data_IF_042853129036
#
_entry.id   IF_042853129036
#
_cell.length_a   1.000
_cell.length_b   1.000
_cell.length_c   1.000
_cell.angle_alpha   90.00
_cell.angle_beta   90.00
_cell.angle_gamma   90.00
#
_symmetry.space_group_name_H-M   'P 1'
#
loop_
_entity.id
_entity.type
_entity.pdbx_description
1 polymer ?
#
# COMPACT_ATOMS: atom_id res chain seq x y z
N UNK A 1 -8.86 -52.73 -19.59
CA UNK A 1 -8.08 -52.29 -19.10
C UNK A 1 -8.05 -50.77 -19.36
N UNK A 2 -8.91 -49.79 -19.08
CA UNK A 2 -9.83 -48.71 -19.51
C UNK A 2 -10.26 -47.83 -18.20
N UNK A 3 -10.65 -48.35 -17.07
CA UNK A 3 -11.21 -47.50 -15.85
C UNK A 3 -9.49 -46.66 -15.53
N UNK A 4 -8.84 -47.38 -15.05
CA UNK A 4 -7.66 -46.64 -14.39
C UNK A 4 -7.16 -45.24 -14.90
N UNK A 5 -7.30 -45.44 -16.21
CA UNK A 5 -6.91 -44.50 -17.15
C UNK A 5 -8.73 -43.03 -17.10
N UNK A 6 -9.51 -43.56 -16.53
CA UNK A 6 -10.43 -42.25 -16.47
C UNK A 6 -10.78 -41.75 -15.15
N UNK A 7 -10.00 -42.62 -14.21
CA UNK A 7 -9.93 -41.99 -12.83
C UNK A 7 -8.95 -40.77 -12.48
N UNK A 8 -7.87 -41.33 -13.38
CA UNK A 8 -6.95 -40.04 -13.15
C UNK A 8 -6.70 -39.08 -13.96
N UNK A 9 -7.74 -39.19 -15.16
CA UNK A 9 -7.99 -37.91 -16.12
C UNK A 9 -9.02 -36.97 -15.52
N UNK A 10 -10.09 -37.84 -14.12
CA UNK A 10 -10.34 -36.80 -13.45
C UNK A 10 -10.41 -36.62 -12.13
N UNK A 11 -9.47 -37.10 -11.67
CA UNK A 11 -8.49 -36.17 -10.42
C UNK A 11 -7.49 -35.65 -11.07
N UNK A 12 -6.99 -35.64 -12.02
CA UNK A 12 -6.04 -34.37 -12.55
C UNK A 12 -7.45 -33.29 -12.84
N UNK A 13 -8.50 -33.28 -13.69
CA UNK A 13 -9.36 -32.39 -13.65
C UNK A 13 -9.74 -31.52 -12.40
N UNK A 14 -9.93 -32.22 -11.17
CA UNK A 14 -10.08 -31.82 -9.79
C UNK A 14 -9.01 -31.18 -9.42
N UNK A 15 -8.12 -31.28 -9.16
CA UNK A 15 -6.48 -31.16 -8.56
C UNK A 15 -6.66 -29.61 -9.42
N UNK A 16 -6.60 -29.72 -10.92
CA UNK A 16 -6.42 -28.28 -11.71
C UNK A 16 -7.31 -27.03 -11.06
N UNK A 17 -9.10 -27.62 -10.87
CA UNK A 17 -9.49 -26.36 -10.66
C UNK A 17 -9.83 -26.22 -9.17
N UNK A 18 -9.11 -26.96 -8.39
CA UNK A 18 -9.39 -26.75 -6.74
C UNK A 18 -7.71 -25.62 -6.64
N UNK A 19 -6.96 -25.75 -7.44
CA UNK A 19 -5.66 -25.09 -7.61
C UNK A 19 -5.79 -23.79 -7.92
N UNK A 20 -7.17 -23.53 -9.76
CA UNK A 20 -7.58 -22.47 -10.10
C UNK A 20 -8.28 -21.59 -9.23
N UNK A 21 -9.06 -22.41 -8.33
CA UNK A 21 -10.39 -21.56 -7.68
C UNK A 21 -9.55 -20.95 -6.13
N UNK A 22 -8.04 -21.29 -5.69
CA UNK A 22 -7.54 -20.89 -4.94
C UNK A 22 -6.67 -20.16 -4.92
N UNK A 23 -5.76 -19.70 -6.60
CA UNK A 23 -4.97 -18.83 -7.01
C UNK A 23 -6.03 -17.49 -7.14
N UNK A 24 -6.75 -17.70 -8.06
CA UNK A 24 -7.99 -16.31 -7.92
C UNK A 24 -8.33 -15.77 -6.98
N UNK A 25 -9.01 -16.71 -5.55
CA UNK A 25 -8.76 -16.23 -4.27
C UNK A 25 -8.25 -15.67 -3.73
N UNK A 26 -6.99 -15.92 -3.74
CA UNK A 26 -5.56 -15.28 -3.43
C UNK A 26 -5.21 -14.00 -4.04
N UNK A 27 -5.35 -13.56 -5.48
CA UNK A 27 -5.24 -12.87 -6.46
C UNK A 27 -6.52 -11.54 -5.74
N UNK A 28 -7.78 -12.42 -5.49
CA UNK A 28 -8.68 -11.02 -5.52
C UNK A 28 -8.80 -10.80 -4.10
N UNK A 29 -8.22 -11.35 -3.05
CA UNK A 29 -7.56 -10.66 -1.60
C UNK A 29 -6.71 -9.69 -1.80
N UNK A 30 -5.58 -10.41 -2.15
CA UNK A 30 -4.57 -8.92 -2.79
C UNK A 30 -4.95 -7.88 -3.38
N UNK A 31 -5.59 -8.09 -4.41
CA UNK A 31 -5.96 -6.89 -5.15
C UNK A 31 -7.45 -5.83 -4.25
N UNK A 32 -7.88 -6.24 -3.54
CA UNK A 32 -9.09 -5.77 -2.90
C UNK A 32 -8.28 -4.77 -1.72
N UNK A 33 -7.15 -5.70 -0.79
CA UNK A 33 -6.46 -5.14 0.16
C UNK A 33 -5.74 -3.72 -0.49
N UNK A 34 -4.95 -4.00 -1.93
CA UNK A 34 -3.83 -2.99 -2.32
C UNK A 34 -5.25 -1.53 -2.62
N UNK A 35 -6.67 -1.99 -3.01
CA UNK A 35 -7.46 -1.20 -3.55
C UNK A 35 -7.88 -0.18 -2.65
N UNK A 36 -7.99 -0.86 -1.25
CA UNK A 36 -8.77 -0.14 -0.39
C UNK A 36 -7.70 0.82 0.20
N UNK A 37 -6.37 0.38 0.61
CA UNK A 37 -5.28 1.34 0.94
C UNK A 37 -5.22 2.64 0.56
N UNK A 38 -5.16 2.16 -1.20
CA UNK A 38 -5.23 3.93 -2.49
C UNK A 38 -6.10 4.47 -2.21
N UNK A 39 -7.51 4.03 -2.09
CA UNK A 39 -8.71 4.56 -2.00
C UNK A 39 -9.12 5.26 -0.47
N UNK A 40 -8.77 4.85 0.45
CA UNK A 40 -8.86 5.73 1.96
C UNK A 40 -8.00 6.38 1.77
N UNK A 41 -6.79 6.45 1.08
CA UNK A 41 -5.54 7.64 1.07
C UNK A 41 -5.80 8.58 0.17
N UNK A 42 -6.65 8.70 -1.26
CA UNK A 42 -8.00 9.27 -1.97
C UNK A 42 -8.74 9.90 -1.26
N UNK A 43 -9.66 9.38 -0.56
CA UNK A 43 -11.06 9.98 -0.07
C UNK A 43 -10.20 10.75 1.07
N UNK A 44 -9.42 10.84 1.81
CA UNK A 44 -8.66 11.30 2.88
C UNK A 44 -8.05 12.93 2.03
N UNK A 45 -7.36 12.85 0.90
CA UNK A 45 -6.77 13.52 0.35
C UNK A 45 -7.73 14.61 -0.61
N UNK A 46 -8.85 14.11 -1.34
CA UNK A 46 -10.19 14.72 -1.69
C UNK A 46 -10.90 15.62 -0.45
N UNK A 47 -11.12 14.78 0.79
CA UNK A 47 -11.89 15.56 1.99
C UNK A 47 -11.01 16.71 2.36
N UNK A 48 -9.58 16.94 2.27
CA UNK A 48 -8.49 17.88 2.81
C UNK A 48 -8.62 18.95 1.79
N UNK A 49 -8.29 18.41 0.31
CA UNK A 49 -8.63 19.41 -0.42
C UNK A 49 -10.12 20.33 -0.94
N UNK A 50 -11.15 19.76 -0.61
CA UNK A 50 -12.56 20.10 -0.53
C UNK A 50 -12.08 21.62 1.22
N UNK A 51 -11.96 20.99 1.84
CA UNK A 51 -12.18 21.79 2.85
C UNK A 51 -11.02 22.85 2.92
N UNK A 52 -9.48 22.93 1.99
CA UNK A 52 -8.67 23.62 1.57
C UNK A 52 -9.60 24.82 0.43
N UNK A 53 -10.45 24.82 -0.12
CA UNK A 53 -10.72 25.24 -1.28
C UNK A 53 -12.33 25.91 -0.79
N UNK A 54 -12.94 25.28 0.24
CA UNK A 54 -14.18 26.10 1.21
C UNK A 54 -13.46 27.06 1.52
N UNK A 55 -12.53 26.67 2.94
CA UNK A 55 -11.91 27.39 3.51
C UNK A 55 -11.38 28.74 3.03
N UNK A 56 -10.18 28.43 2.16
CA UNK A 56 -9.89 29.61 1.26
C UNK A 56 -8.66 29.88 1.85
N UNK A 57 -8.36 29.50 2.96
CA UNK A 57 -7.22 29.15 3.71
C UNK A 57 -6.20 27.59 4.01
N UNK A 58 -5.22 27.07 4.19
CA UNK A 58 -4.61 26.29 4.81
C UNK A 58 -4.25 26.21 6.21
N UNK A 59 -5.31 27.12 6.92
CA UNK A 59 -5.20 26.51 8.54
C UNK A 59 -3.61 26.74 8.82
N UNK A 60 -2.82 27.68 8.76
CA UNK A 60 -1.82 28.01 8.65
C UNK A 60 -1.53 29.04 8.53
N UNK A 61 -0.71 29.85 9.14
CA UNK A 61 -0.17 31.23 9.40
C UNK A 61 0.72 31.68 8.03
N UNK A 62 0.42 32.56 7.05
CA UNK A 62 1.86 32.23 5.97
C UNK A 62 3.13 32.00 6.24
N UNK A 63 3.81 30.88 5.34
CA UNK A 63 4.73 30.25 5.85
C UNK A 63 5.68 29.50 7.05
N UNK A 64 4.49 29.42 7.62
CA UNK A 64 4.57 28.35 9.17
C UNK A 64 3.85 26.69 8.67
N UNK A 65 4.46 26.38 7.65
CA UNK A 65 4.03 24.39 7.72
C UNK A 65 4.16 23.98 8.36
N UNK A 66 3.80 22.57 9.02
CA UNK A 66 3.90 21.39 9.63
C UNK A 66 4.72 20.71 9.09
N UNK A 67 6.33 20.33 9.07
CA UNK A 67 6.97 19.65 8.15
C UNK A 67 7.08 18.63 9.23
N UNK A 68 6.93 18.73 10.38
CA UNK A 68 7.04 17.27 11.42
C UNK A 68 5.52 16.47 11.25
N UNK A 69 5.82 15.18 11.43
CA UNK A 69 4.85 14.04 11.73
C UNK A 69 4.16 14.51 12.78
N UNK A 70 4.84 15.14 13.83
CA UNK A 70 3.89 15.27 15.22
C UNK A 70 3.00 16.59 15.02
N UNK A 71 3.61 17.09 14.01
CA UNK A 71 3.08 18.39 13.47
C UNK A 71 1.60 18.27 12.34
N UNK A 72 1.88 17.14 12.10
CA UNK A 72 1.14 17.29 10.92
C UNK A 72 -0.30 16.16 11.67
N UNK A 73 0.04 14.83 12.85
CA UNK A 73 -0.87 14.49 13.87
C UNK A 73 -1.59 15.76 14.30
N UNK A 74 -0.83 16.47 15.06
CA UNK A 74 -1.44 17.65 15.74
C UNK A 74 -2.50 18.73 15.26
N UNK A 75 -2.07 18.69 13.57
CA UNK A 75 -2.89 19.58 12.76
C UNK A 75 -4.18 19.27 12.15
N UNK A 76 -4.20 17.45 12.07
CA UNK A 76 -5.29 16.82 11.85
C UNK A 76 -6.40 17.26 12.91
N UNK A 77 -5.54 16.87 14.13
CA UNK A 77 -6.36 17.22 15.01
C UNK A 77 -7.41 18.37 15.42
N UNK A 78 -6.53 19.51 14.53
CA UNK A 78 -7.28 20.50 14.88
C UNK A 78 -8.11 21.32 13.82
N UNK A 79 -7.88 20.19 12.61
CA UNK A 79 -9.28 20.40 11.48
C UNK A 79 -8.45 21.24 10.95
N UNK A 80 -7.25 21.22 10.65
CA UNK A 80 -6.72 22.12 9.22
C UNK A 80 -6.60 21.04 7.78
N UNK A 81 -6.77 21.80 7.29
CA UNK A 81 -7.01 21.75 5.64
C UNK A 81 -5.91 21.25 5.18
N UNK A 82 -4.64 21.85 5.21
CA UNK A 82 -3.42 21.43 4.51
C UNK A 82 -2.91 19.91 5.29
N UNK A 83 -2.94 19.95 6.31
CA UNK A 83 -2.96 19.10 7.39
C UNK A 83 -3.41 17.20 7.60
N UNK A 84 -4.87 17.68 6.99
CA UNK A 84 -5.62 16.57 6.49
C UNK A 84 -5.11 16.00 5.07
N UNK A 85 -4.77 17.13 4.14
CA UNK A 85 -3.83 16.73 2.66
C UNK A 85 -2.60 16.02 2.94
N UNK A 86 -1.84 16.52 4.21
CA UNK A 86 -0.47 15.96 3.98
C UNK A 86 -0.77 14.22 4.79
N UNK A 87 -1.82 14.25 5.24
CA UNK A 87 -1.85 12.90 6.22
C UNK A 87 -2.42 12.16 5.57
N UNK A 88 -2.98 12.27 4.28
CA UNK A 88 -3.62 11.73 2.92
C UNK A 88 -2.70 11.01 1.91
N UNK A 89 -1.68 11.88 1.74
CA UNK A 89 -0.40 12.25 1.14
C UNK A 89 0.37 10.97 1.35
N UNK A 90 0.54 11.15 3.42
CA UNK A 90 1.32 9.68 3.88
C UNK A 90 1.05 8.70 3.97
N UNK A 91 -0.22 8.35 3.55
CA UNK A 91 -0.61 7.65 3.73
C UNK A 91 -0.78 6.64 2.21
N UNK A 92 -1.11 7.08 1.49
CA UNK A 92 -0.89 6.90 -0.41
C UNK A 92 0.72 6.75 -0.27
N UNK A 93 1.35 7.05 0.23
CA UNK A 93 3.21 6.92 0.02
C UNK A 93 3.09 5.93 1.15
N UNK A 94 2.78 5.44 2.15
CA UNK A 94 2.93 4.35 3.03
C UNK A 94 2.41 3.55 2.94
N UNK A 95 1.56 3.11 2.39
CA UNK A 95 0.77 1.52 1.72
C UNK A 95 1.20 1.01 0.63
N UNK A 96 2.33 1.39 0.02
CA UNK A 96 2.77 0.96 -1.12
C UNK A 96 4.38 0.26 -0.38
N UNK A 97 5.02 1.14 0.54
CA UNK A 97 5.98 1.25 1.48
C UNK A 97 5.58 -0.25 2.45
N UNK A 98 4.71 0.03 3.43
CA UNK A 98 4.15 -1.35 4.03
C UNK A 98 4.34 -2.48 3.13
N UNK A 99 3.96 -2.49 1.43
CA UNK A 99 3.64 -3.68 1.08
C UNK A 99 5.19 -4.39 0.57
N UNK A 100 5.78 -3.46 0.64
CA UNK A 100 7.16 -3.96 0.10
C UNK A 100 7.95 -4.47 1.28
N UNK A 101 7.73 -3.68 2.54
CA UNK A 101 8.02 -4.61 4.07
C UNK A 101 7.43 -6.01 4.03
N UNK A 102 6.05 -5.97 3.93
CA UNK A 102 5.40 -7.49 4.13
C UNK A 102 6.05 -8.27 3.39
N UNK A 103 6.55 -8.36 2.18
CA UNK A 103 7.07 -8.95 1.48
C UNK A 103 8.28 -9.29 0.79
N UNK A 104 9.33 -8.47 2.22
CA UNK A 104 10.71 -9.25 2.56
C UNK A 104 10.21 -9.76 3.58
N UNK A 105 9.45 -9.73 4.44
CA UNK A 105 9.11 -10.76 5.50
C UNK A 105 8.47 -11.88 5.14
N UNK A 106 7.80 -11.80 4.01
CA UNK A 106 6.83 -13.59 3.38
C UNK A 106 8.43 -13.90 2.64
N UNK A 107 9.40 -13.22 1.70
CA UNK A 107 10.49 -14.16 1.33
C UNK A 107 11.28 -14.65 1.98
N UNK A 108 11.62 -13.74 3.20
CA UNK A 108 12.82 -14.39 4.14
C UNK A 108 11.73 -15.48 4.89
N UNK A 109 10.71 -15.73 5.60
CA UNK A 109 10.22 -17.31 5.35
C UNK A 109 10.50 -17.78 4.54
N UNK A 110 10.14 -18.02 3.49
CA UNK A 110 9.63 -18.85 2.13
C UNK A 110 11.32 -19.03 2.45
N UNK A 111 12.64 -18.79 2.39
CA UNK A 111 13.71 -18.69 2.02
C UNK A 111 14.55 -18.71 0.72
N UNK A 112 13.78 -17.78 0.07
CA UNK A 112 14.07 -17.22 -1.42
C UNK A 112 14.80 -15.91 -0.88
N UNK A 113 16.22 -16.31 -0.62
CA UNK A 113 17.27 -15.02 -0.12
C UNK A 113 17.68 -13.94 -1.63
N UNK A 114 17.48 -14.49 -2.80
CA UNK A 114 17.62 -14.30 -3.88
C UNK A 114 16.48 -12.79 -3.88
N UNK A 115 15.14 -13.03 -3.92
CA UNK A 115 13.86 -12.09 -4.06
C UNK A 115 13.65 -11.18 -2.90
N UNK A 116 14.07 -12.00 -1.51
CA UNK A 116 14.74 -10.93 -0.25
C UNK A 116 16.22 -10.10 -0.56
N UNK A 117 17.11 -10.11 -1.30
CA UNK A 117 18.27 -9.23 -1.85
C UNK A 117 17.54 -7.99 -2.69
N UNK A 118 16.41 -8.37 -3.76
CA UNK A 118 16.08 -7.61 -4.70
C UNK A 118 15.13 -6.38 -3.99
N UNK A 119 13.93 -7.20 -2.91
CA UNK A 119 13.30 -6.31 -2.28
C UNK A 119 13.65 -5.44 -1.33
N UNK A 120 14.50 -5.72 -0.75
CA UNK A 120 15.17 -5.20 0.33
C UNK A 120 16.58 -4.16 -0.46
N UNK A 121 16.78 -4.07 -1.95
CA UNK A 121 17.61 -2.85 -2.71
C UNK A 121 16.31 -2.02 -2.84
N UNK A 122 14.96 -2.45 -3.53
CA UNK A 122 14.02 -1.63 -3.74
C UNK A 122 13.53 -1.34 -2.73
N UNK A 123 13.62 -1.17 -1.81
CA UNK A 123 12.96 -0.84 -0.25
C UNK A 123 14.20 0.68 0.45
N UNK A 124 15.24 -0.01 0.16
CA UNK A 124 16.64 1.09 0.51
C UNK A 124 16.46 2.52 -0.64
N UNK A 125 15.90 2.07 -2.06
CA UNK A 125 15.91 3.16 -2.74
C UNK A 125 14.30 3.86 -2.59
N UNK A 126 13.47 3.08 -2.18
CA UNK A 126 12.15 4.27 -1.53
C UNK A 126 12.34 4.90 -0.68
N UNK A 127 13.59 4.28 0.37
CA UNK A 127 13.41 5.03 1.53
C UNK A 127 14.35 6.15 1.52
N UNK A 128 15.43 5.79 0.88
CA UNK A 128 16.88 6.85 -0.26
C UNK A 128 15.82 7.96 -0.66
N UNK A 129 15.15 7.75 -1.36
CA UNK A 129 13.97 8.75 -2.39
C UNK A 129 13.38 9.65 -1.73
N UNK A 130 12.35 9.21 -0.27
CA UNK A 130 11.90 9.76 0.16
C UNK A 130 12.91 10.83 0.86
N UNK A 131 13.87 10.48 1.70
CA UNK A 131 14.51 11.05 2.57
C UNK A 131 15.42 12.44 1.23
N UNK A 132 16.01 12.05 0.26
CA UNK A 132 16.42 13.37 -0.78
C UNK A 132 15.56 14.18 -1.03
N UNK A 133 14.22 13.56 -1.49
CA UNK A 133 13.04 14.65 -1.51
C UNK A 133 12.89 15.20 -0.66
N UNK A 134 12.93 15.30 0.84
CA UNK A 134 12.81 15.79 1.61
C UNK A 134 13.62 16.85 2.13
N UNK A 135 14.74 16.58 1.55
CA UNK A 135 16.13 17.21 1.63
C UNK A 135 16.02 18.41 0.75
N UNK A 136 15.68 18.55 -0.15
CA UNK A 136 15.57 19.19 -1.74
C UNK A 136 14.80 20.53 -1.73
#
# INVERSE_FOLDING_TARGET
MSELGREGSVQQSEIVKLRDDKSEAVEVVVSKWLRVGVLASAAVILAGLLLFLISGDSGYPEQTFPTSLAGIYAGLLSMKSYAIILTGLLMLIATPVLRVFISIFVFLHEQDYLYVGITMAVFLILVASFFIGSAG
#
